data_IF_160295970659
#
_entry.id   IF_160295970659
#
_cell.length_a   1.000
_cell.length_b   1.000
_cell.length_c   1.000
_cell.angle_alpha   90.00
_cell.angle_beta   90.00
_cell.angle_gamma   90.00
#
_symmetry.space_group_name_H-M   'P 1'
#
loop_
_entity.id
_entity.type
_entity.pdbx_description
1 polymer ?
#
# COMPACT_ATOMS: atom_id res chain seq x y z
N UNK A 1 -0.01 -8.60 -20.56
CA UNK A 1 -0.98 -7.67 -20.13
C UNK A 1 0.00 -6.47 -19.80
N UNK A 2 -0.35 -5.15 -20.59
CA UNK A 2 0.92 -3.97 -20.09
C UNK A 2 1.03 -3.38 -18.85
N UNK A 3 2.22 -3.45 -17.99
CA UNK A 3 2.32 -3.11 -16.77
C UNK A 3 2.13 -1.96 -16.88
N UNK A 4 1.72 -1.75 -15.67
CA UNK A 4 1.48 0.05 -14.90
C UNK A 4 1.08 0.09 -13.81
N UNK A 5 1.54 1.32 -13.05
CA UNK A 5 1.55 1.83 -12.06
C UNK A 5 0.35 1.86 -10.91
N UNK A 6 0.17 0.99 -9.88
CA UNK A 6 -1.14 1.14 -9.13
C UNK A 6 -0.91 1.74 -8.47
N UNK A 7 0.42 2.45 -7.85
CA UNK A 7 0.29 3.57 -6.82
C UNK A 7 1.52 4.10 -6.39
N UNK A 8 1.59 5.67 -6.49
CA UNK A 8 3.19 6.24 -6.20
C UNK A 8 2.98 7.04 -5.19
N UNK A 9 3.52 7.53 -5.00
CA UNK A 9 3.46 8.29 -3.63
C UNK A 9 3.15 9.81 -4.12
N UNK A 10 3.86 10.47 -4.99
CA UNK A 10 3.42 11.63 -5.61
C UNK A 10 2.44 11.91 -5.76
N UNK A 11 1.81 11.12 -6.27
CA UNK A 11 0.21 11.42 -6.73
C UNK A 11 -0.59 11.98 -5.09
N UNK A 12 -0.38 11.43 -4.00
CA UNK A 12 -0.72 11.69 -3.19
C UNK A 12 -0.27 13.12 -2.47
N UNK A 13 1.19 12.60 -2.08
CA UNK A 13 2.38 14.42 -2.00
C UNK A 13 2.09 15.86 -2.37
N UNK A 14 1.67 15.64 -3.80
CA UNK A 14 2.08 16.90 -4.72
C UNK A 14 -0.05 17.24 -4.84
N UNK A 15 -0.53 16.30 -4.58
CA UNK A 15 -2.35 16.35 -4.48
C UNK A 15 -2.66 17.87 -4.16
N UNK A 16 -2.86 18.80 -4.71
CA UNK A 16 -3.38 20.00 -4.58
C UNK A 16 -4.47 20.14 -3.60
N UNK A 17 -4.38 20.77 -2.17
CA UNK A 17 -4.62 20.51 -0.84
C UNK A 17 -5.13 22.20 -0.49
N UNK A 18 -6.54 22.44 0.33
CA UNK A 18 -6.62 24.22 0.63
C UNK A 18 -6.35 23.61 2.51
N UNK A 19 -5.76 23.02 2.90
CA UNK A 19 -5.60 22.81 3.94
C UNK A 19 -4.28 22.34 4.14
N UNK A 20 -3.16 22.45 5.65
CA UNK A 20 -2.01 21.59 5.54
C UNK A 20 -2.07 20.37 5.73
N UNK A 21 -1.42 19.55 5.40
CA UNK A 21 -1.56 18.45 5.25
C UNK A 21 0.18 17.60 4.95
N UNK A 22 0.06 16.91 6.50
CA UNK A 22 1.97 16.20 6.60
C UNK A 22 2.02 14.52 5.37
N UNK A 23 2.72 15.15 4.69
CA UNK A 23 2.67 14.55 3.70
C UNK A 23 3.63 13.27 4.45
N UNK A 24 3.89 13.18 5.73
CA UNK A 24 5.07 11.96 5.87
C UNK A 24 4.03 10.77 6.42
N UNK A 25 2.43 10.72 6.50
CA UNK A 25 1.76 10.06 6.08
C UNK A 25 1.90 9.08 5.28
N UNK A 26 1.88 9.98 3.93
CA UNK A 26 1.73 8.92 2.55
C UNK A 26 2.85 8.01 2.51
N UNK A 27 4.27 8.29 3.08
CA UNK A 27 5.47 7.63 2.54
C UNK A 27 5.64 6.55 3.88
N UNK A 28 4.74 6.87 5.55
CA UNK A 28 4.53 5.85 6.31
C UNK A 28 3.73 4.60 6.04
N UNK A 29 2.24 4.71 5.17
CA UNK A 29 1.68 4.09 4.74
C UNK A 29 2.14 3.73 3.69
N UNK A 30 2.35 3.89 2.88
CA UNK A 30 3.81 3.16 1.55
C UNK A 30 3.95 2.17 1.58
N UNK A 31 5.28 2.88 2.77
CA UNK A 31 6.38 1.89 3.59
C UNK A 31 5.61 0.74 4.20
N UNK A 32 4.41 0.80 5.15
CA UNK A 32 3.93 0.07 5.97
C UNK A 32 3.10 -1.17 5.21
N UNK A 33 2.71 -0.40 3.95
CA UNK A 33 1.92 -1.71 2.87
C UNK A 33 2.74 -2.57 2.14
N UNK A 34 4.17 -1.58 1.70
CA UNK A 34 5.27 -2.58 1.29
C UNK A 34 5.84 -3.49 2.10
N UNK A 35 5.94 -2.92 3.17
CA UNK A 35 6.43 -4.23 3.91
C UNK A 35 5.40 -5.32 4.20
N UNK A 36 4.28 -5.34 4.24
CA UNK A 36 2.93 -6.14 4.73
C UNK A 36 3.35 -6.76 3.42
N UNK A 37 3.17 -6.40 2.30
CA UNK A 37 2.74 -7.53 0.93
C UNK A 37 4.41 -8.52 0.91
N UNK A 38 5.26 -7.33 1.26
CA UNK A 38 7.04 -8.63 1.73
C UNK A 38 6.10 -9.79 2.29
N UNK A 39 6.03 -9.57 3.83
CA UNK A 39 5.88 -10.34 4.89
C UNK A 39 5.22 -11.17 4.70
N UNK A 40 4.12 -10.85 3.62
CA UNK A 40 3.56 -11.79 3.25
C UNK A 40 3.32 -13.17 1.93
N UNK A 41 4.77 -12.89 1.05
CA UNK A 41 4.60 -13.44 -0.41
C UNK A 41 3.98 -12.58 -0.86
N UNK A 42 3.48 -11.42 -1.08
CA UNK A 42 2.54 -11.18 -2.25
C UNK A 42 3.27 -10.08 -3.14
N UNK A 43 4.57 -10.12 -3.13
CA UNK A 43 5.43 -9.49 -4.20
C UNK A 43 6.24 -10.40 -5.46
N UNK A 44 6.93 -10.26 -6.41
CA UNK A 44 7.16 -11.49 -6.86
C UNK A 44 8.66 -10.81 -6.61
N UNK A 45 9.02 -9.22 -6.63
CA UNK A 45 9.83 -8.94 -6.60
C UNK A 45 10.35 -7.96 -4.86
N UNK A 46 11.18 -7.41 -4.67
CA UNK A 46 11.26 -6.33 -3.22
C UNK A 46 11.33 -4.79 -4.02
N UNK A 47 9.92 -4.16 -3.60
CA UNK A 47 10.00 -2.63 -4.16
C UNK A 47 11.32 -1.65 -3.26
N UNK A 48 11.59 -2.22 -2.13
CA UNK A 48 12.37 -1.49 -1.35
C UNK A 48 13.29 -2.02 -0.81
N UNK A 49 14.51 -1.70 -0.23
CA UNK A 49 15.41 -2.24 0.83
C UNK A 49 14.82 -2.09 2.14
N UNK A 50 14.69 -2.61 3.17
CA UNK A 50 15.13 -2.89 4.71
C UNK A 50 14.88 -1.55 4.87
N UNK A 51 16.56 -0.75 5.01
CA UNK A 51 17.15 0.31 5.36
C UNK A 51 16.78 1.49 4.49
N UNK A 52 15.80 1.67 3.08
CA UNK A 52 15.59 2.19 2.11
C UNK A 52 14.26 3.11 2.47
N UNK A 53 14.39 4.34 2.35
CA UNK A 53 13.28 5.44 3.00
C UNK A 53 11.98 5.23 1.88
N UNK A 54 11.19 5.87 1.81
CA UNK A 54 10.27 5.94 0.68
C UNK A 54 10.02 7.42 0.45
N UNK A 55 10.07 7.70 -0.95
CA UNK A 55 10.09 8.76 -1.36
C UNK A 55 8.79 8.99 -2.92
N UNK A 56 8.74 10.39 -3.32
CA UNK A 56 8.06 10.72 -4.19
C UNK A 56 8.07 9.91 -5.37
N UNK A 57 9.23 9.29 -5.70
CA UNK A 57 9.07 8.06 -6.73
C UNK A 57 9.03 6.76 -6.32
N UNK A 58 8.70 6.46 -5.07
CA UNK A 58 8.50 4.90 -4.53
C UNK A 58 6.98 4.67 -5.20
N UNK A 59 6.99 3.68 -6.13
CA UNK A 59 5.66 3.12 -6.40
C UNK A 59 5.56 1.90 -6.48
N UNK A 60 4.26 1.23 -6.72
CA UNK A 60 3.86 -0.06 -6.67
C UNK A 60 3.36 -0.15 -8.14
N UNK A 61 3.99 -1.11 -8.76
CA UNK A 61 3.54 -1.66 -10.26
C UNK A 61 2.92 -2.99 -9.81
N UNK A 62 1.96 -3.16 -11.36
CA UNK A 62 1.42 -4.41 -11.46
C UNK A 62 2.39 -5.30 -11.64
N UNK A 63 3.30 -5.56 -11.87
CA UNK A 63 4.35 -6.46 -12.14
C UNK A 63 5.11 -6.36 -11.12
N UNK A 64 5.44 -6.04 -9.95
CA UNK A 64 5.14 -6.17 -8.97
C UNK A 64 4.87 -7.35 -8.00
N UNK A 65 3.58 -7.08 -8.13
CA UNK A 65 2.83 -8.05 -7.17
C UNK A 65 2.67 -9.76 -7.81
N UNK A 66 2.42 -10.78 -7.28
CA UNK A 66 2.69 -12.06 -7.60
C UNK A 66 0.40 -11.59 -7.81
N UNK A 67 -0.01 -12.97 -8.23
CA UNK A 67 -1.35 -13.25 -8.74
C UNK A 67 -2.28 -12.52 -7.22
N UNK A 68 -2.04 -13.44 -6.34
CA UNK A 68 -2.65 -13.30 -5.15
C UNK A 68 -2.65 -11.45 -4.29
N UNK A 69 -1.24 -10.94 -4.53
CA UNK A 69 -0.90 -9.87 -4.68
C UNK A 69 -1.60 -8.80 -5.01
N UNK A 70 -2.10 -9.12 -6.49
CA UNK A 70 -2.95 -8.19 -7.30
C UNK A 70 -4.25 -8.43 -6.91
N UNK A 71 -5.06 -9.58 -6.36
CA UNK A 71 -6.47 -9.76 -5.98
C UNK A 71 -6.24 -8.82 -4.44
N UNK A 72 -4.71 -9.35 -3.71
CA UNK A 72 -5.14 -8.39 -2.26
C UNK A 72 -5.26 -7.21 -2.44
N UNK A 73 -4.18 -6.27 -3.42
CA UNK A 73 -4.39 -4.85 -3.52
C UNK A 73 -5.59 -4.07 -4.05
N UNK A 74 -6.44 -4.64 -5.40
CA UNK A 74 -7.67 -4.54 -5.80
C UNK A 74 -8.32 -4.37 -4.16
N UNK A 75 -8.48 -5.56 -3.42
CA UNK A 75 -9.51 -5.23 -2.06
C UNK A 75 -8.95 -4.10 -1.01
N UNK A 76 -7.88 -3.85 -1.17
CA UNK A 76 -7.09 -2.56 -0.45
C UNK A 76 -7.93 -1.36 -0.56
N UNK A 77 -7.31 -0.98 -1.93
CA UNK A 77 -7.42 0.40 -2.75
C UNK A 77 -8.94 0.12 -2.99
N UNK A 78 -9.59 -0.79 -3.54
CA UNK A 78 -11.39 -0.88 -3.77
C UNK A 78 -12.13 -0.45 -3.05
N UNK A 79 -11.56 -0.79 -1.33
CA UNK A 79 -12.24 -0.23 -0.54
C UNK A 79 -11.94 1.27 0.40
N UNK A 80 -10.26 1.30 0.38
CA UNK A 80 -9.46 2.58 0.56
C UNK A 80 -9.40 2.89 2.19
N UNK A 81 -10.17 1.49 3.21
CA UNK A 81 -10.62 2.54 4.65
C UNK A 81 -9.30 1.85 5.16
N UNK A 82 -8.37 0.96 4.99
CA UNK A 82 -7.50 1.70 6.03
C UNK A 82 -6.70 2.47 5.02
N UNK A 83 -6.15 2.55 4.39
CA UNK A 83 -5.51 3.94 3.72
C UNK A 83 -5.82 4.94 4.52
N UNK A 84 -7.04 5.27 3.89
CA UNK A 84 -8.16 6.19 4.48
C UNK A 84 -7.75 6.97 5.80
N UNK A 85 -7.80 5.89 6.70
CA UNK A 85 -7.71 5.41 8.54
C UNK A 85 -6.39 6.25 8.57
N UNK A 86 -5.27 5.52 7.66
CA UNK A 86 -3.70 5.71 8.22
C UNK A 86 -3.22 7.28 7.66
N UNK A 87 -3.91 7.76 6.12
CA UNK A 87 -3.96 8.65 6.26
C UNK A 87 -4.17 9.90 7.05
N UNK A 88 -5.58 9.56 7.79
CA UNK A 88 -5.99 10.92 8.57
C UNK A 88 -5.19 10.56 9.99
N UNK A 89 -4.80 10.04 10.35
CA UNK A 89 -4.22 9.34 11.56
C UNK A 89 -4.92 9.19 12.62
N UNK A 90 -5.90 8.08 11.97
CA UNK A 90 -6.78 7.83 12.89
C UNK A 90 -6.49 6.21 12.95
N UNK A 91 -5.16 5.10 12.77
CA UNK A 91 -4.50 4.28 12.55
C UNK A 91 -3.45 4.32 12.36
N UNK A 92 -2.21 3.73 13.10
CA UNK A 92 -1.26 3.19 12.73
C UNK A 92 -1.29 2.40 11.50
N UNK A 93 -0.12 3.02 10.95
CA UNK A 93 0.40 1.91 9.32
C UNK A 93 0.45 0.52 10.00
N UNK A 94 1.26 0.52 11.00
CA UNK A 94 1.51 -1.57 11.18
C UNK A 94 0.52 -1.81 11.46
N UNK A 95 -0.55 -1.40 12.32
CA UNK A 95 -2.25 -1.79 12.21
C UNK A 95 -2.83 -2.97 11.29
N UNK A 96 -2.51 -3.67 11.27
CA UNK A 96 -2.85 -4.37 9.83
C UNK A 96 -3.81 -5.38 10.05
N UNK A 97 -4.93 -5.42 11.12
CA UNK A 97 -5.79 -6.19 11.43
C UNK A 97 -7.22 -6.06 9.92
N UNK A 98 -7.35 -4.94 9.54
CA UNK A 98 -7.87 -4.57 8.21
C UNK A 98 -7.16 -5.64 6.76
N UNK A 99 -5.90 -5.66 7.12
CA UNK A 99 -5.27 -6.06 5.78
C UNK A 99 -5.45 -7.68 5.99
N UNK A 100 -4.89 -8.51 7.28
CA UNK A 100 -5.21 -9.53 7.22
C UNK A 100 -6.03 -10.11 7.61
N UNK A 101 -7.48 -9.30 7.33
CA UNK A 101 -9.02 -9.45 7.37
C UNK A 101 -8.99 -9.70 5.82
N UNK A 102 -8.75 -8.77 4.95
CA UNK A 102 -9.03 -8.80 3.55
C UNK A 102 -7.73 -10.24 3.07
N UNK A 103 -6.78 -10.28 3.37
CA UNK A 103 -5.94 -11.36 2.66
C UNK A 103 -6.21 -12.81 3.28
N UNK A 104 -7.07 -13.12 4.65
CA UNK A 104 -7.61 -14.24 5.13
C UNK A 104 -8.84 -14.33 4.41
N UNK A 105 -9.87 -13.75 3.42
CA UNK A 105 -10.58 -13.73 2.48
C UNK A 105 -10.42 -14.29 1.39
N UNK A 106 -9.51 -13.89 1.14
CA UNK A 106 -9.03 -13.98 -0.44
C UNK A 106 -8.39 -15.90 -0.19
N UNK A 107 -7.19 -16.13 0.58
CA UNK A 107 -6.93 -17.41 0.94
C UNK A 107 -8.25 -18.38 1.49
N UNK A 108 -9.25 -18.00 2.44
CA UNK A 108 -10.26 -18.71 2.77
C UNK A 108 -11.59 -18.89 2.25
N UNK A 109 -11.34 -18.73 1.06
CA UNK A 109 -13.26 -18.24 -0.01
C UNK A 109 -13.73 -19.32 0.68
N UNK A 110 -14.92 -18.55 1.29
CA UNK A 110 -16.10 -19.88 1.67
C UNK A 110 -16.61 -20.32 0.79
#
# INVERSE_FOLDING_TARGET
MKDYIIDKASWHTQRPRNYEFDKTRIYKYLRSLIDYLTANGLLNNPILAADQEVTDDTQIMASDLTEEGYEFIKVVYGKSKWIDMVVEGKKSPDDYKLLDKALKKIREPK
#
